data_IF_166370607215
#
_entry.id   IF_166370607215
#
_cell.length_a   1.000
_cell.length_b   1.000
_cell.length_c   1.000
_cell.angle_alpha   90.00
_cell.angle_beta   90.00
_cell.angle_gamma   90.00
#
_symmetry.space_group_name_H-M   'P 1'
#
loop_
_entity.id
_entity.type
_entity.pdbx_description
1 polymer ?
#
# COMPACT_ATOMS: atom_id res chain seq x y z
N UNK A 1 8.57 57.52 31.72
CA UNK A 1 8.86 55.84 31.46
C UNK A 1 8.25 55.24 30.45
N UNK A 2 8.51 54.59 29.66
CA UNK A 2 8.12 53.98 28.72
C UNK A 2 8.48 52.42 28.48
N UNK A 3 7.51 51.62 29.04
CA UNK A 3 7.70 50.19 29.03
C UNK A 3 7.54 49.53 27.31
N UNK A 4 8.27 48.95 27.26
CA UNK A 4 8.68 48.44 26.07
C UNK A 4 7.74 46.99 26.69
N UNK A 5 7.10 46.62 25.18
CA UNK A 5 6.88 45.37 25.22
C UNK A 5 7.35 44.47 24.17
N UNK A 6 7.93 43.55 25.00
CA UNK A 6 8.30 42.18 24.32
C UNK A 6 7.64 41.21 23.58
N UNK A 7 7.53 41.23 22.23
CA UNK A 7 6.22 40.17 21.16
C UNK A 7 7.32 39.38 21.40
N UNK A 8 7.27 38.02 22.12
CA UNK A 8 7.50 36.48 21.85
C UNK A 8 6.89 36.27 20.54
N UNK A 9 7.46 35.87 19.16
CA UNK A 9 7.16 35.59 18.24
C UNK A 9 7.63 33.87 18.13
N UNK A 10 7.09 32.85 19.26
CA UNK A 10 7.57 31.03 19.47
C UNK A 10 6.99 30.28 18.83
N UNK A 11 6.45 30.81 17.34
CA UNK A 11 5.09 29.86 16.76
C UNK A 11 5.42 29.05 15.51
N UNK A 12 6.82 29.34 14.77
CA UNK A 12 6.92 28.92 13.47
C UNK A 12 8.08 27.41 13.55
N UNK A 13 9.05 27.19 14.86
CA UNK A 13 9.88 26.02 14.87
C UNK A 13 8.69 24.69 15.39
N UNK A 14 7.96 25.01 16.31
CA UNK A 14 7.26 23.38 16.00
C UNK A 14 6.79 22.70 14.87
N UNK A 15 6.06 23.67 13.74
CA UNK A 15 5.27 23.61 13.09
C UNK A 15 6.10 22.72 12.25
N UNK A 16 7.51 22.70 12.19
CA UNK A 16 8.19 22.44 11.23
C UNK A 16 9.12 20.80 11.25
N UNK A 17 9.05 21.32 12.98
CA UNK A 17 9.72 19.85 13.99
C UNK A 17 8.20 18.58 13.77
N UNK A 18 7.39 19.25 13.96
CA UNK A 18 5.97 18.19 13.88
C UNK A 18 5.55 17.65 12.44
N UNK A 19 6.01 18.09 11.12
CA UNK A 19 6.49 18.13 9.92
C UNK A 19 7.04 16.87 9.72
N UNK A 20 8.59 17.54 10.55
CA UNK A 20 9.84 16.49 10.04
C UNK A 20 9.13 14.93 11.03
N UNK A 21 9.02 14.79 11.82
CA UNK A 21 8.74 13.75 12.28
C UNK A 21 7.51 12.97 11.55
N UNK A 22 6.82 13.15 10.99
CA UNK A 22 5.66 12.87 10.39
C UNK A 22 5.97 12.30 9.08
N UNK A 23 6.81 12.97 8.92
CA UNK A 23 7.54 13.13 6.59
C UNK A 23 8.35 11.43 7.29
N UNK A 24 9.31 11.73 8.53
CA UNK A 24 10.15 10.65 9.24
C UNK A 24 9.29 9.13 8.76
N UNK A 25 8.04 9.40 9.35
CA UNK A 25 7.41 8.30 9.68
C UNK A 25 7.10 7.03 8.11
N UNK A 26 6.16 8.63 7.08
CA UNK A 26 6.24 7.47 5.90
C UNK A 26 7.77 7.25 4.96
N UNK A 27 8.36 7.51 5.50
CA UNK A 27 9.90 7.54 4.82
C UNK A 27 10.17 5.79 3.68
N UNK A 28 9.20 4.78 4.46
CA UNK A 28 9.40 3.86 3.38
C UNK A 28 8.59 3.67 2.70
N UNK A 29 7.52 4.31 2.30
CA UNK A 29 6.60 4.66 1.57
C UNK A 29 6.72 5.85 0.24
N UNK A 30 7.37 6.34 0.67
CA UNK A 30 7.75 7.23 0.29
C UNK A 30 7.96 7.45 -1.29
N UNK A 31 8.54 6.44 -2.22
CA UNK A 31 8.97 6.10 -3.62
C UNK A 31 7.50 5.26 -4.01
N UNK A 32 6.65 5.34 -3.03
CA UNK A 32 5.21 4.85 -3.89
C UNK A 32 4.20 5.75 -4.18
N UNK A 33 4.28 6.96 -3.35
CA UNK A 33 3.48 8.28 -3.30
C UNK A 33 3.34 8.44 -4.78
N UNK A 34 2.28 8.44 -5.32
CA UNK A 34 2.16 9.22 -7.10
C UNK A 34 0.76 8.33 -7.51
N UNK A 35 0.96 7.92 -9.29
CA UNK A 35 0.10 7.56 -9.53
C UNK A 35 1.12 6.29 -10.42
N UNK A 36 0.54 5.06 -10.80
CA UNK A 36 1.32 4.01 -11.40
C UNK A 36 0.17 2.78 -12.31
N UNK A 37 1.01 2.87 -13.41
CA UNK A 37 0.24 1.53 -14.36
C UNK A 37 1.12 0.74 -14.54
N UNK A 38 1.00 -0.34 -14.98
CA UNK A 38 1.86 -1.40 -15.41
C UNK A 38 0.88 -2.80 -16.12
N UNK A 39 1.52 -4.19 -15.98
CA UNK A 39 1.09 -4.61 -16.52
C UNK A 39 1.15 -6.15 -15.60
N UNK A 40 0.13 -7.35 -15.09
CA UNK A 40 0.35 -8.11 -14.50
C UNK A 40 0.72 -9.16 -15.31
N UNK A 41 0.96 -10.41 -14.86
CA UNK A 41 1.05 -12.09 -15.22
C UNK A 41 0.70 -12.97 -13.66
N UNK A 42 -0.29 -13.95 -14.17
CA UNK A 42 -0.62 -14.60 -12.80
C UNK A 42 -1.70 -15.88 -13.33
N UNK A 43 -2.50 -16.39 -12.01
CA UNK A 43 -2.94 -17.24 -12.34
C UNK A 43 -4.41 -16.49 -13.01
N UNK A 44 -4.76 -15.44 -12.61
CA UNK A 44 -6.15 -14.64 -13.60
C UNK A 44 -5.88 -13.68 -14.70
N UNK A 45 -4.48 -14.61 -15.40
CA UNK A 45 -3.97 -14.06 -16.94
C UNK A 45 -2.90 -12.64 -16.84
N UNK A 46 -3.19 -12.32 -17.90
CA UNK A 46 -3.07 -10.73 -18.22
C UNK A 46 -3.32 -9.97 -17.87
N UNK A 47 -3.25 -9.43 -17.07
CA UNK A 47 -3.90 -7.69 -16.99
C UNK A 47 -3.40 -6.34 -17.11
N UNK A 48 -4.02 -5.68 -16.97
CA UNK A 48 -3.52 -3.95 -16.95
C UNK A 48 -3.86 -3.37 -15.30
N UNK A 49 -2.77 -3.11 -14.88
CA UNK A 49 -2.85 -2.58 -13.17
C UNK A 49 -3.10 -0.50 -13.48
N UNK A 50 -3.31 -0.45 -12.85
CA UNK A 50 -3.36 0.87 -11.84
C UNK A 50 -3.21 0.80 -10.24
N UNK A 51 -3.09 1.78 -10.10
CA UNK A 51 -2.23 2.27 -8.60
C UNK A 51 -2.31 3.44 -8.06
N UNK A 52 -2.95 4.01 -7.06
CA UNK A 52 -2.30 5.18 -6.59
C UNK A 52 -2.16 5.07 -5.00
N UNK A 53 -1.23 6.06 -4.61
CA UNK A 53 -1.05 6.23 -3.48
C UNK A 53 -0.89 7.62 -3.23
N UNK A 54 -1.62 7.77 -2.09
CA UNK A 54 -1.97 9.51 -1.24
C UNK A 54 -1.96 9.48 -0.02
N UNK A 55 -0.55 10.25 0.69
CA UNK A 55 -0.99 10.74 1.57
C UNK A 55 -2.24 11.52 2.15
N UNK A 56 -2.91 11.46 3.12
CA UNK A 56 -4.05 11.45 3.20
C UNK A 56 -4.76 11.86 4.56
N UNK A 57 -5.68 12.68 4.97
CA UNK A 57 -6.39 12.61 6.17
C UNK A 57 -5.49 13.62 7.58
N UNK A 58 -4.72 14.42 7.34
CA UNK A 58 -3.54 15.37 7.61
C UNK A 58 -2.19 14.28 7.91
N UNK A 59 -2.21 14.07 7.28
CA UNK A 59 -0.41 12.96 6.92
C UNK A 59 -0.55 12.12 7.94
N UNK A 60 -2.10 11.20 8.07
CA UNK A 60 -1.95 10.01 9.56
C UNK A 60 -1.96 8.76 8.78
N UNK A 61 -2.27 9.09 7.06
CA UNK A 61 -2.59 7.40 6.44
C UNK A 61 -1.84 8.09 5.00
N UNK A 62 -1.98 6.87 4.38
CA UNK A 62 -1.74 6.68 2.74
C UNK A 62 -2.46 5.81 2.75
N UNK A 63 -3.60 6.44 1.60
CA UNK A 63 -5.07 5.96 0.81
C UNK A 63 -4.18 5.10 -0.63
N UNK A 64 -4.85 3.98 -0.30
CA UNK A 64 -4.17 2.73 -1.36
C UNK A 64 -5.45 2.66 -2.48
N UNK A 65 -5.31 3.17 -3.97
CA UNK A 65 -6.71 2.76 -5.15
C UNK A 65 -5.56 1.78 -5.92
N UNK A 66 -6.61 0.50 -6.34
CA UNK A 66 -6.05 -0.54 -6.87
C UNK A 66 -6.83 -0.66 -8.14
N UNK A 67 -6.44 -0.96 -9.46
CA UNK A 67 -7.76 -1.45 -9.95
C UNK A 67 -6.57 -2.37 -11.09
N UNK A 68 -7.33 -3.59 -11.46
CA UNK A 68 -6.94 -4.18 -12.41
C UNK A 68 -8.19 -4.81 -13.56
N UNK A 69 -7.70 -4.69 -14.32
CA UNK A 69 -8.22 -5.29 -15.41
C UNK A 69 -7.86 -6.44 -16.84
N UNK A 70 -8.69 -7.59 -16.49
CA UNK A 70 -8.40 -8.96 -17.62
C UNK A 70 -9.52 -8.32 -18.78
N UNK A 71 -8.94 -8.43 -19.72
CA UNK A 71 -9.26 -8.92 -21.26
C UNK A 71 -10.48 -10.00 -21.16
N UNK A 72 -11.28 -10.36 -21.88
CA UNK A 72 -12.17 -11.15 -22.49
C UNK A 72 -11.00 -12.62 -22.18
N UNK A 73 -11.18 -13.60 -22.29
CA UNK A 73 -10.70 -14.71 -22.43
C UNK A 73 -11.87 -16.29 -22.29
N UNK A 74 -10.90 -17.07 -22.78
CA UNK A 74 -11.76 -18.03 -23.62
C UNK A 74 -12.79 -18.94 -21.45
N UNK A 75 -11.93 -18.70 -20.73
CA UNK A 75 -12.27 -19.28 -19.39
C UNK A 75 -13.05 -18.00 -18.82
N UNK A 76 -12.92 -16.69 -19.08
CA UNK A 76 -13.88 -15.93 -18.87
C UNK A 76 -14.16 -14.31 -20.06
N UNK A 77 -15.14 -14.97 -20.54
CA UNK A 77 -15.83 -14.24 -21.97
C UNK A 77 -16.20 -12.39 -21.49
N UNK A 78 -16.44 -12.59 -20.23
CA UNK A 78 -16.58 -11.23 -20.06
C UNK A 78 -15.41 -10.18 -19.94
N UNK A 79 -13.99 -10.85 -19.49
CA UNK A 79 -13.16 -10.08 -18.67
C UNK A 79 -13.89 -9.89 -17.40
N UNK A 80 -12.80 -9.06 -16.59
CA UNK A 80 -13.00 -8.94 -14.91
C UNK A 80 -12.13 -7.16 -14.61
N UNK A 81 -13.10 -6.77 -14.10
CA UNK A 81 -12.44 -5.54 -13.69
C UNK A 81 -12.27 -5.50 -11.53
N UNK A 82 -11.01 -5.75 -11.28
CA UNK A 82 -11.06 -6.16 -9.86
C UNK A 82 -10.54 -4.21 -8.82
N UNK A 83 -11.39 -4.24 -8.19
CA UNK A 83 -10.80 -2.84 -7.39
C UNK A 83 -10.58 -2.70 -6.12
N UNK A 84 -9.78 -2.58 -5.77
CA UNK A 84 -9.82 -2.29 -3.74
C UNK A 84 -9.72 -1.00 -3.83
N UNK A 85 -9.79 -0.64 -2.43
CA UNK A 85 -9.64 0.68 -2.17
C UNK A 85 -9.19 0.48 -0.73
N UNK A 86 -7.94 1.20 0.01
CA UNK A 86 -7.36 0.51 1.38
C UNK A 86 -6.57 1.87 1.97
N UNK A 87 -6.04 1.54 3.13
CA UNK A 87 -5.43 2.27 3.84
C UNK A 87 -4.07 1.57 4.80
N UNK A 88 -2.79 2.65 4.18
CA UNK A 88 -1.96 2.05 5.25
C UNK A 88 -1.68 3.28 6.53
N UNK A 89 -1.63 2.51 7.49
CA UNK A 89 -2.10 3.44 8.65
C UNK A 89 -0.68 3.08 9.50
N UNK A 90 -0.37 3.25 10.46
CA UNK A 90 0.97 3.13 11.67
C UNK A 90 -0.14 2.43 12.83
N UNK A 91 0.15 1.75 13.39
CA UNK A 91 -0.27 0.71 14.49
C UNK A 91 0.95 1.76 15.56
N UNK A 92 0.61 2.87 16.59
CA UNK A 92 1.78 3.14 17.34
C UNK A 92 1.82 1.81 18.62
N UNK A 93 0.47 1.33 19.24
CA UNK A 93 0.79 0.03 20.06
C UNK A 93 1.72 -0.89 19.67
N UNK A 94 1.75 -1.31 18.85
CA UNK A 94 2.30 -2.54 17.72
C UNK A 94 3.64 -1.99 17.33
N UNK A 95 3.63 -0.63 17.22
CA UNK A 95 4.91 -0.24 16.22
C UNK A 95 5.12 -0.39 15.24
N UNK A 96 3.66 -0.84 14.51
CA UNK A 96 4.40 -1.73 12.80
C UNK A 96 2.91 -1.14 12.07
N UNK A 97 3.53 -1.05 10.80
CA UNK A 97 2.34 -0.53 9.80
C UNK A 97 1.10 -1.74 9.33
N UNK A 98 -0.25 -1.42 8.94
CA UNK A 98 -1.58 -2.19 8.62
C UNK A 98 -1.39 -1.70 7.59
N UNK A 99 -2.31 -2.23 7.00
CA UNK A 99 -2.76 -2.03 5.18
C UNK A 99 -3.81 -2.94 5.79
N UNK A 100 -4.93 -1.92 5.20
CA UNK A 100 -6.14 -2.21 4.92
C UNK A 100 -7.04 -2.24 3.50
N UNK A 101 -7.66 -3.31 3.07
CA UNK A 101 -8.03 -3.36 1.81
C UNK A 101 -9.47 -3.65 1.67
N UNK A 102 -10.29 -2.85 1.34
CA UNK A 102 -12.07 -2.92 0.61
C UNK A 102 -11.95 -3.65 -0.92
N UNK A 103 -12.18 -4.92 -0.69
CA UNK A 103 -12.20 -5.57 -2.18
C UNK A 103 -14.07 -5.76 -2.88
N UNK A 104 -14.25 -5.00 -4.60
CA UNK A 104 -15.29 -5.27 -4.70
C UNK A 104 -16.21 -6.49 -4.80
N UNK A 105 -15.33 -7.07 -4.53
CA UNK A 105 -16.12 -8.46 -3.87
C UNK A 105 -16.51 -8.65 -2.91
N UNK A 106 -16.26 -7.58 -2.13
CA UNK A 106 -17.12 -7.59 -0.47
C UNK A 106 -15.95 -8.09 0.42
N UNK A 107 -14.96 -8.43 0.04
CA UNK A 107 -14.01 -9.29 1.13
C UNK A 107 -13.03 -8.23 1.44
N UNK A 108 -12.51 -7.92 3.06
CA UNK A 108 -11.58 -7.41 3.81
C UNK A 108 -10.26 -8.02 3.69
N UNK A 109 -9.01 -7.68 3.72
CA UNK A 109 -8.00 -7.75 3.73
C UNK A 109 -7.26 -7.40 4.96
N UNK A 110 -6.77 -7.43 5.78
CA UNK A 110 -6.23 -6.70 6.81
C UNK A 110 -4.49 -7.51 7.00
N UNK A 111 -3.69 -6.75 6.97
CA UNK A 111 -2.27 -6.80 6.49
C UNK A 111 -1.71 -6.48 7.35
N UNK A 112 -0.12 -6.57 8.19
CA UNK A 112 0.41 -5.96 9.03
C UNK A 112 2.25 -5.74 7.82
N UNK A 113 2.83 -5.15 8.21
CA UNK A 113 4.23 -4.99 7.81
C UNK A 113 4.87 -6.86 8.38
N UNK A 114 5.25 -7.20 7.61
CA UNK A 114 6.35 -8.74 7.98
C UNK A 114 7.82 -8.12 8.46
N UNK A 115 8.41 -7.09 7.15
CA UNK A 115 9.36 -6.70 6.91
C UNK A 115 9.87 -5.94 6.11
N UNK A 116 10.78 -5.21 6.36
CA UNK A 116 10.94 -3.87 5.21
C UNK A 116 12.60 -4.15 5.41
N UNK A 117 13.42 -4.23 4.32
CA UNK A 117 14.58 -4.06 3.78
C UNK A 117 15.39 -2.98 4.35
N UNK A 118 16.61 -3.15 5.06
CA UNK A 118 17.67 -1.95 5.53
C UNK A 118 17.75 -0.66 4.25
N UNK A 119 17.84 -1.02 3.48
CA UNK A 119 17.38 -0.22 2.19
C UNK A 119 16.25 0.43 1.91
N UNK A 120 15.19 -0.26 2.69
CA UNK A 120 13.49 0.48 2.43
C UNK A 120 13.40 -0.30 1.16
N UNK A 121 13.70 -0.64 0.10
CA UNK A 121 13.46 -1.00 -1.29
C UNK A 121 12.04 -2.49 -1.21
N UNK A 122 12.42 -2.69 -0.34
CA UNK A 122 11.54 -4.28 -0.04
C UNK A 122 10.42 -4.53 1.00
N UNK A 123 9.29 -4.02 0.66
CA UNK A 123 8.83 -4.44 1.73
C UNK A 123 7.36 -5.67 1.71
N UNK A 124 7.35 -6.42 2.59
CA UNK A 124 6.74 -7.59 3.11
C UNK A 124 5.53 -7.38 3.73
N UNK A 125 4.14 -7.38 3.54
CA UNK A 125 3.30 -7.16 3.81
C UNK A 125 2.47 -9.22 4.34
N UNK A 126 2.09 -9.38 5.26
CA UNK A 126 1.30 -10.58 5.41
C UNK A 126 0.02 -10.68 5.72
N UNK A 127 -0.93 -11.17 5.90
CA UNK A 127 -2.64 -11.03 6.28
C UNK A 127 -2.68 -11.16 7.85
N UNK A 128 -3.63 -10.83 8.93
CA UNK A 128 -3.46 -10.97 10.26
C UNK A 128 -5.32 -11.61 9.89
N UNK A 129 -5.62 -11.16 8.99
CA UNK A 129 -7.21 -11.38 8.94
C UNK A 129 -7.59 -10.78 7.41
N UNK A 130 -8.39 -12.20 7.03
CA UNK A 130 -8.95 -12.47 5.60
C UNK A 130 -10.96 -12.19 6.25
N UNK A 131 -11.53 -11.18 6.31
CA UNK A 131 -12.89 -11.73 6.08
C UNK A 131 -13.73 -11.99 4.99
N UNK A 132 -15.00 -12.51 5.28
CA UNK A 132 -15.83 -12.77 4.22
C UNK A 132 -15.44 -13.98 2.79
N UNK A 133 -14.50 -14.39 3.35
CA UNK A 133 -13.72 -15.44 2.96
C UNK A 133 -13.74 -17.01 3.98
N UNK A 134 -13.68 -17.94 3.14
CA UNK A 134 -13.38 -19.43 4.15
C UNK A 134 -12.38 -19.23 5.18
N UNK A 135 -12.47 -19.54 6.28
CA UNK A 135 -11.39 -19.35 7.02
C UNK A 135 -10.51 -20.22 7.07
N UNK A 136 -8.73 -19.58 7.28
CA UNK A 136 -7.32 -20.33 6.88
C UNK A 136 -7.06 -19.86 6.09
N UNK A 137 -7.22 -19.10 4.82
CA UNK A 137 -6.63 -18.19 3.51
C UNK A 137 -5.60 -17.12 4.61
N UNK A 138 -4.61 -17.06 3.63
CA UNK A 138 -3.58 -16.22 3.89
C UNK A 138 -3.18 -15.76 2.82
N UNK A 139 -3.03 -14.58 2.71
CA UNK A 139 -2.33 -13.47 1.44
C UNK A 139 -1.01 -12.81 2.09
N UNK A 140 -0.08 -12.79 1.35
CA UNK A 140 0.93 -11.85 1.38
C UNK A 140 1.24 -11.25 -0.22
N UNK A 141 1.59 -9.97 0.08
CA UNK A 141 1.78 -8.82 -0.63
C UNK A 141 3.50 -8.34 -0.79
N UNK A 142 4.03 -8.45 -1.80
CA UNK A 142 5.76 -8.24 -1.46
C UNK A 142 5.56 -6.92 -2.31
N UNK A 143 6.60 -5.19 -2.36
CA UNK A 143 6.55 -4.41 -3.13
C UNK A 143 7.53 -4.52 -3.16
N UNK A 144 8.80 -4.47 -4.23
CA UNK A 144 10.04 -4.24 -4.47
C UNK A 144 10.52 -3.06 -5.46
N UNK A 145 11.01 -1.69 -4.78
CA UNK A 145 11.43 -0.74 -5.93
C UNK A 145 12.69 -1.16 -6.77
N UNK A 146 12.49 -1.44 -8.14
CA UNK A 146 13.64 -1.24 -8.91
C UNK A 146 13.97 0.16 -9.52
N UNK A 147 13.14 0.86 -9.23
CA UNK A 147 14.09 2.58 -9.37
C UNK A 147 12.90 3.78 -8.80
N UNK A 148 13.46 4.97 -9.11
CA UNK A 148 12.36 5.90 -8.61
C UNK A 148 10.68 5.53 -9.67
N UNK A 149 11.20 5.40 -10.63
CA UNK A 149 10.00 5.53 -11.42
C UNK A 149 9.39 4.16 -11.73
N UNK A 150 9.99 2.81 -11.09
CA UNK A 150 9.77 1.39 -11.24
C UNK A 150 9.77 0.63 -9.75
N UNK A 151 8.40 -0.27 -9.66
CA UNK A 151 8.33 -0.92 -8.96
C UNK A 151 7.76 -2.32 -9.29
N UNK A 152 8.03 -3.30 -8.27
CA UNK A 152 6.76 -4.76 -8.60
C UNK A 152 6.33 -5.28 -7.39
N UNK A 153 5.19 -5.39 -8.04
CA UNK A 153 4.30 -5.93 -6.89
C UNK A 153 4.33 -7.51 -7.24
N UNK A 154 4.31 -8.38 -5.79
CA UNK A 154 3.98 -9.80 -6.13
C UNK A 154 3.11 -10.19 -5.20
N UNK A 155 2.30 -10.86 -5.48
CA UNK A 155 0.67 -11.08 -4.85
C UNK A 155 0.83 -12.80 -4.21
N UNK A 156 0.94 -13.24 -3.25
CA UNK A 156 0.83 -14.43 -2.74
C UNK A 156 -0.76 -15.07 -2.35
N UNK A 157 -0.98 -16.01 -2.36
CA UNK A 157 -2.27 -16.68 -1.82
C UNK A 157 -2.20 -17.99 -0.76
N UNK A 158 -2.16 -18.40 0.01
CA UNK A 158 -2.27 -19.41 0.71
C UNK A 158 -3.47 -20.19 1.08
N UNK A 159 -3.91 -21.40 0.35
CA UNK A 159 -5.47 -21.79 0.97
C UNK A 159 -4.55 -22.70 2.46
N UNK A 160 -5.90 -22.65 2.97
CA UNK A 160 -5.74 -23.56 4.35
C UNK A 160 -5.04 -24.30 4.09
N UNK A 161 -3.67 -24.64 5.54
CA UNK A 161 -2.75 -25.78 5.09
C UNK A 161 -1.77 -25.89 4.34
N UNK A 162 -1.65 -24.80 3.27
CA UNK A 162 -1.31 -24.81 2.19
C UNK A 162 0.35 -23.91 2.35
N UNK A 163 1.01 -24.01 1.72
CA UNK A 163 2.31 -22.86 1.40
C UNK A 163 1.95 -21.74 0.53
N UNK A 164 2.81 -20.60 0.25
CA UNK A 164 2.28 -19.29 0.04
C UNK A 164 2.73 -19.93 -1.59
N UNK A 165 1.58 -19.13 -2.56
CA UNK A 165 1.68 -19.53 -4.22
C UNK A 165 1.67 -18.71 -4.49
N UNK A 166 2.07 -17.78 -5.72
CA UNK A 166 2.09 -16.41 -6.72
C UNK A 166 0.86 -16.37 -7.28
N UNK A 167 -0.17 -15.86 -6.63
CA UNK A 167 -1.52 -15.63 -7.47
C UNK A 167 -0.66 -14.71 -8.47
N UNK A 168 -0.63 -13.85 -8.24
CA UNK A 168 -0.12 -12.51 -9.58
C UNK A 168 1.33 -11.32 -9.41
N UNK A 169 2.52 -11.20 -10.24
CA UNK A 169 3.10 -10.38 -10.62
C UNK A 169 3.04 -8.77 -11.42
N UNK A 170 3.15 -8.43 -11.26
CA UNK A 170 3.03 -6.81 -11.98
C UNK A 170 4.33 -6.22 -12.13
N UNK A 171 4.82 -5.67 -12.82
CA UNK A 171 5.98 -4.39 -12.94
C UNK A 171 4.82 -3.08 -12.95
N UNK A 172 5.52 -1.87 -12.29
CA UNK A 172 4.66 -1.21 -12.38
C UNK A 172 5.78 0.25 -12.58
N UNK A 173 5.01 0.95 -14.01
CA UNK A 173 5.62 2.54 -13.96
C UNK A 173 5.10 3.55 -13.09
N UNK A 174 5.48 4.73 -13.22
CA UNK A 174 4.85 5.67 -12.29
C UNK A 174 4.20 6.68 -13.77
N UNK A 175 3.06 6.94 -13.60
CA UNK A 175 2.53 8.10 -14.40
C UNK A 175 3.04 9.06 -14.40
N UNK A 176 3.54 10.01 -15.28
CA UNK A 176 4.05 11.40 -15.66
C UNK A 176 2.54 12.29 -15.94
#
# INVERSE_FOLDING_TARGET
>A
MKKIAVLLFLCPILSQAQLTKQDSLWRPFKSFIGKWTGVSEGQSGNGKYERSYEVVLNRKFIEVRNKSIYPPSRDNPAGEVHEDHGFISYDKSRKTFVLRQFHIEGFVNQYRVESISPDGKNIVFISEAIENIPSGFRAKETYKIISDDEFSETFELAEPGKDFEVYSKAILKRVQ
#
